data_IF_221863835635
#
_entry.id   IF_221863835635
#
_cell.length_a   1.000
_cell.length_b   1.000
_cell.length_c   1.000
_cell.angle_alpha   90.00
_cell.angle_beta   90.00
_cell.angle_gamma   90.00
#
_symmetry.space_group_name_H-M   'P 1'
#
loop_
_entity.id
_entity.type
_entity.pdbx_description
1 polymer ?
#
# COMPACT_ATOMS: atom_id res chain seq x y z
N UNK A 1 1.51 -59.05 43.03
CA UNK A 1 1.60 -57.75 43.88
C UNK A 1 2.22 -56.71 43.42
N UNK A 2 2.36 -55.55 43.11
CA UNK A 2 0.57 -54.41 42.70
C UNK A 2 1.32 -54.00 41.46
N UNK A 3 0.42 -54.25 40.73
CA UNK A 3 -0.36 -53.17 40.32
C UNK A 3 0.20 -51.58 39.50
N UNK A 4 0.43 -51.66 38.71
CA UNK A 4 -0.69 -50.71 37.47
C UNK A 4 -1.27 -48.88 38.00
N UNK A 5 -0.53 -48.64 36.74
CA UNK A 5 -1.58 -47.21 36.51
C UNK A 5 0.11 -46.32 35.80
N UNK A 6 0.05 -46.67 34.09
CA UNK A 6 -0.68 -45.90 33.04
C UNK A 6 -0.88 -44.57 33.45
N UNK A 7 -0.78 -43.33 32.67
CA UNK A 7 -0.72 -43.19 31.30
C UNK A 7 0.33 -41.50 31.11
N UNK A 8 1.27 -41.87 29.80
CA UNK A 8 1.16 -41.31 28.81
C UNK A 8 0.67 -39.72 28.47
N UNK A 9 0.87 -38.88 27.69
CA UNK A 9 1.53 -39.13 26.30
C UNK A 9 1.97 -37.81 25.48
N UNK A 10 2.96 -38.05 24.67
CA UNK A 10 3.98 -37.15 24.00
C UNK A 10 2.68 -36.40 22.95
N UNK A 11 3.62 -35.67 22.60
CA UNK A 11 3.58 -34.76 21.33
C UNK A 11 2.40 -33.93 20.53
N UNK A 12 2.68 -32.74 19.91
CA UNK A 12 2.03 -32.34 18.83
C UNK A 12 1.73 -31.37 18.60
N UNK A 13 2.22 -30.45 18.61
CA UNK A 13 2.34 -28.69 17.64
C UNK A 13 1.90 -28.66 16.40
N UNK A 14 0.97 -28.51 15.96
CA UNK A 14 1.18 -27.85 14.60
C UNK A 14 0.26 -25.72 14.57
N UNK A 15 1.44 -26.00 13.35
CA UNK A 15 1.08 -24.29 12.55
C UNK A 15 0.20 -24.12 12.12
N UNK A 16 0.26 -22.65 11.80
CA UNK A 16 -0.32 -22.09 11.08
C UNK A 16 -1.19 -22.46 10.51
N UNK A 17 -2.57 -21.83 10.54
CA UNK A 17 -3.22 -22.13 8.93
C UNK A 17 -4.28 -20.87 8.71
N UNK A 18 -4.32 -20.02 8.64
CA UNK A 18 -5.22 -18.91 8.29
C UNK A 18 -6.82 -19.20 7.81
N UNK A 19 -7.75 -19.89 8.40
CA UNK A 19 -9.06 -19.96 8.10
C UNK A 19 -10.12 -19.63 8.92
N UNK A 20 -11.25 -19.00 9.11
CA UNK A 20 -12.03 -18.66 10.01
C UNK A 20 -12.16 -17.76 10.52
N UNK A 21 -12.89 -16.38 9.61
CA UNK A 21 -13.33 -15.56 10.15
C UNK A 21 -15.06 -15.80 10.27
N UNK A 22 -15.37 -16.61 9.82
CA UNK A 22 -16.78 -17.01 10.08
C UNK A 22 -17.82 -18.18 10.93
N UNK A 23 -16.39 -18.38 11.77
CA UNK A 23 -17.15 -19.83 12.94
C UNK A 23 -16.94 -19.34 14.34
N UNK A 24 -16.60 -17.92 14.46
CA UNK A 24 -16.57 -17.28 16.11
C UNK A 24 -18.32 -16.85 16.32
N UNK A 25 -19.10 -17.61 16.08
CA UNK A 25 -20.43 -17.18 16.53
C UNK A 25 -20.94 -17.91 17.86
N UNK A 26 -20.07 -19.39 17.39
CA UNK A 26 -20.95 -20.46 18.34
C UNK A 26 -20.05 -21.38 19.77
N UNK A 27 -18.46 -20.76 19.69
CA UNK A 27 -18.22 -21.14 20.78
C UNK A 27 -17.84 -19.92 21.80
N UNK A 28 -18.48 -19.67 22.84
CA UNK A 28 -17.94 -18.75 23.77
C UNK A 28 -16.46 -18.18 24.14
N UNK A 29 -15.34 -17.81 22.75
CA UNK A 29 -14.27 -16.92 22.88
C UNK A 29 -14.70 -16.04 23.63
N UNK A 30 -14.43 -16.22 25.01
CA UNK A 30 -14.13 -14.68 24.78
C UNK A 30 -14.17 -13.52 24.03
N UNK A 31 -14.78 -12.43 23.95
CA UNK A 31 -14.12 -10.90 22.87
C UNK A 31 -12.46 -10.59 23.59
N UNK A 32 -11.79 -10.80 23.03
CA UNK A 32 -10.61 -10.01 23.56
C UNK A 32 -11.06 -8.36 24.25
N UNK A 33 -10.94 -8.98 25.58
CA UNK A 33 -11.20 -7.68 26.45
C UNK A 33 -10.51 -6.05 25.53
N UNK A 34 -11.44 -5.38 25.32
CA UNK A 34 -10.39 -3.60 24.92
C UNK A 34 -9.37 -3.56 25.37
N UNK A 35 -8.38 -4.36 26.02
CA UNK A 35 -7.80 -3.41 27.11
C UNK A 35 -6.31 -3.69 26.19
N UNK A 36 -5.66 -2.65 26.37
CA UNK A 36 -4.28 -2.79 25.71
C UNK A 36 -2.71 -3.74 26.31
N UNK A 37 -1.96 -4.78 25.89
CA UNK A 37 -1.25 -5.09 26.48
C UNK A 37 0.43 -3.99 26.29
N UNK A 38 0.96 -4.48 27.78
CA UNK A 38 2.38 -3.73 28.10
C UNK A 38 3.03 -4.28 26.97
N UNK A 39 4.48 -3.38 26.55
CA UNK A 39 5.52 -3.74 26.08
C UNK A 39 6.01 -5.27 26.82
N UNK A 40 6.39 -5.33 28.15
CA UNK A 40 6.53 -6.47 28.63
C UNK A 40 5.70 -7.53 28.92
N UNK A 41 4.34 -7.63 27.87
CA UNK A 41 3.26 -8.49 27.78
C UNK A 41 2.22 -8.52 28.75
N UNK A 42 2.48 -7.81 29.95
CA UNK A 42 1.62 -7.76 31.50
C UNK A 42 0.45 -6.99 31.14
N UNK A 43 -1.00 -7.44 31.49
CA UNK A 43 -2.42 -6.74 31.47
C UNK A 43 -1.92 -5.24 31.91
N UNK A 44 -3.13 -5.19 31.43
CA UNK A 44 -2.76 -3.41 31.76
C UNK A 44 -4.55 -3.03 32.42
N UNK A 45 -4.64 -2.16 33.77
CA UNK A 45 -5.41 -1.64 34.17
C UNK A 45 -6.10 -0.28 33.71
N UNK A 46 -7.29 0.20 33.80
CA UNK A 46 -7.81 1.49 33.82
C UNK A 46 -6.97 2.51 34.99
N UNK A 47 -6.53 3.39 34.77
CA UNK A 47 -5.40 4.29 35.35
C UNK A 47 -6.15 5.97 35.01
N UNK A 48 -7.34 6.20 35.48
CA UNK A 48 -7.86 7.56 34.70
C UNK A 48 -7.79 8.08 33.44
N UNK A 49 -7.91 9.12 33.38
CA UNK A 49 -7.84 9.69 31.74
C UNK A 49 -7.08 11.09 31.79
N UNK A 50 -6.65 11.29 30.30
CA UNK A 50 -5.86 12.40 29.94
C UNK A 50 -6.55 13.91 30.02
N UNK A 51 -6.00 14.93 30.08
CA UNK A 51 -7.06 16.28 29.71
C UNK A 51 -7.11 15.70 28.62
N UNK A 52 -7.33 15.56 27.42
CA UNK A 52 -7.96 15.43 26.35
C UNK A 52 -9.13 13.84 26.37
N UNK A 53 -9.39 13.73 27.54
CA UNK A 53 -10.97 12.64 27.95
C UNK A 53 -10.06 11.44 27.90
N UNK A 54 -9.05 10.97 27.10
CA UNK A 54 -8.36 9.67 26.57
C UNK A 54 -8.40 8.87 27.80
N UNK A 55 -8.65 7.72 27.86
CA UNK A 55 -8.67 6.60 28.91
C UNK A 55 -6.97 6.08 28.66
N UNK A 56 -6.18 6.57 30.21
CA UNK A 56 -5.08 5.94 30.37
C UNK A 56 -4.88 4.67 31.09
N UNK A 57 -3.63 3.80 30.75
CA UNK A 57 -3.79 2.38 31.22
C UNK A 57 -2.57 2.45 31.44
N UNK A 58 -2.41 1.49 32.89
CA UNK A 58 -1.13 1.41 33.88
C UNK A 58 -0.96 -0.06 33.48
N UNK A 59 0.36 -0.40 33.60
CA UNK A 59 0.59 -2.08 33.40
C UNK A 59 1.24 -2.27 34.93
N UNK A 60 0.53 -3.77 35.43
CA UNK A 60 0.34 -4.58 36.92
C UNK A 60 1.79 -4.75 37.11
N UNK A 61 2.03 -4.98 36.07
CA UNK A 61 3.96 -6.00 36.12
C UNK A 61 4.86 -4.66 36.31
N UNK A 62 4.98 -3.96 35.28
CA UNK A 62 6.09 -2.70 35.19
C UNK A 62 5.58 -1.19 35.60
N UNK A 63 4.69 -1.14 35.92
CA UNK A 63 4.18 0.09 36.06
C UNK A 63 4.02 1.07 34.93
N UNK A 64 4.74 0.65 33.32
CA UNK A 64 4.78 1.67 32.36
C UNK A 64 2.94 2.00 31.86
N UNK A 65 2.75 2.99 31.56
CA UNK A 65 1.66 3.67 30.95
C UNK A 65 1.60 4.12 29.73
N UNK A 66 0.33 3.81 29.22
CA UNK A 66 -0.31 4.12 27.86
C UNK A 66 -1.43 4.86 28.03
N UNK A 67 -1.44 5.60 26.29
CA UNK A 67 -2.87 5.18 26.09
C UNK A 67 -2.87 4.38 24.61
N UNK A 68 -4.44 3.87 24.84
CA UNK A 68 -4.73 3.03 23.51
C UNK A 68 -5.03 3.92 22.33
N UNK A 69 -4.33 3.68 21.13
CA UNK A 69 -4.34 4.13 20.03
C UNK A 69 -5.14 3.23 19.16
N UNK A 70 -6.26 3.25 18.06
CA UNK A 70 -6.43 2.74 17.33
C UNK A 70 -6.00 3.05 15.43
N UNK A 71 -4.48 3.04 15.35
CA UNK A 71 -4.12 3.88 14.42
C UNK A 71 -4.60 2.91 13.11
N UNK A 72 -5.17 1.88 13.68
CA UNK A 72 -5.92 0.95 12.33
C UNK A 72 -6.66 1.48 11.59
N UNK A 73 -7.82 2.14 12.07
CA UNK A 73 -8.95 2.62 12.12
C UNK A 73 -8.42 4.40 11.74
N UNK A 74 -7.47 5.24 12.12
CA UNK A 74 -6.96 6.14 11.47
C UNK A 74 -6.50 6.12 10.94
N UNK A 75 -5.39 5.22 10.23
CA UNK A 75 -4.57 4.41 8.95
C UNK A 75 -5.46 4.85 7.62
N UNK A 76 -6.94 3.59 8.43
CA UNK A 76 -7.54 3.36 7.41
C UNK A 76 -8.35 4.85 6.70
N UNK A 77 -8.81 5.74 7.72
CA UNK A 77 -9.35 6.85 6.59
C UNK A 77 -8.64 8.02 6.49
N UNK A 78 -7.23 8.10 6.93
CA UNK A 78 -5.98 8.49 5.94
C UNK A 78 -5.72 8.14 4.41
N UNK A 79 -5.98 6.72 4.37
CA UNK A 79 -5.93 6.41 3.29
C UNK A 79 -7.33 6.12 2.15
N UNK A 80 -8.92 6.47 2.44
CA UNK A 80 -9.86 6.86 2.37
C UNK A 80 -9.46 7.81 1.65
N UNK A 81 -8.93 9.15 2.77
CA UNK A 81 -8.91 10.26 2.06
C UNK A 81 -7.78 10.41 0.74
N UNK A 82 -6.53 9.78 0.62
CA UNK A 82 -5.76 9.30 0.04
C UNK A 82 -6.09 9.35 -1.23
N UNK A 83 -6.85 8.17 -1.65
CA UNK A 83 -7.48 7.42 -2.81
C UNK A 83 -8.67 8.89 -3.21
N UNK A 84 -9.62 9.18 -2.44
CA UNK A 84 -10.72 10.46 -2.52
C UNK A 84 -9.76 11.73 -3.37
N UNK A 85 -8.71 12.31 -2.80
CA UNK A 85 -8.24 13.33 -3.00
C UNK A 85 -7.16 13.04 -4.63
N UNK A 86 -6.62 11.76 -4.98
CA UNK A 86 -6.11 11.08 -6.28
C UNK A 86 -7.30 11.03 -7.32
N UNK A 87 -8.51 10.45 -6.89
CA UNK A 87 -8.78 10.41 -8.00
C UNK A 87 -10.20 11.13 -8.70
N UNK A 88 -10.63 12.23 -7.07
CA UNK A 88 -11.91 13.21 -7.59
C UNK A 88 -11.12 14.90 -7.63
N UNK A 89 -10.18 15.09 -7.30
CA UNK A 89 -9.87 15.93 -7.65
C UNK A 89 -9.55 17.01 -6.45
N UNK A 90 -10.03 16.39 -5.07
CA UNK A 90 -10.57 17.30 -3.87
C UNK A 90 -9.31 17.72 -3.96
N UNK A 91 -8.78 18.94 -3.50
CA UNK A 91 -7.97 19.60 -2.80
C UNK A 91 -7.48 19.35 -1.60
N UNK A 92 -6.60 19.08 -0.68
CA UNK A 92 -6.13 18.91 -0.16
C UNK A 92 -6.45 19.59 1.56
N UNK A 93 -6.94 20.68 1.40
CA UNK A 93 -7.24 21.76 2.20
C UNK A 93 -8.83 21.20 2.85
N UNK A 94 -9.79 20.79 1.67
CA UNK A 94 -10.76 20.08 2.20
C UNK A 94 -11.04 18.72 1.98
N UNK A 95 -9.92 17.95 1.88
CA UNK A 95 -9.64 16.65 2.54
C UNK A 95 -8.86 17.02 4.21
N UNK A 96 -7.84 17.80 4.26
CA UNK A 96 -7.70 18.14 5.62
C UNK A 96 -8.41 18.28 6.96
N UNK A 97 -9.39 19.55 5.99
CA UNK A 97 -10.97 19.74 6.81
C UNK A 97 -11.89 18.76 7.62
N UNK A 98 -12.36 17.28 6.74
CA UNK A 98 -13.11 16.90 6.75
C UNK A 98 -12.37 15.52 7.84
N UNK A 99 -11.22 15.61 7.77
CA UNK A 99 -9.81 14.60 8.81
C UNK A 99 -10.14 15.69 10.05
N UNK A 100 -10.19 17.03 10.19
CA UNK A 100 -10.46 17.78 11.50
C UNK A 100 -8.38 17.87 11.61
N UNK A 101 -7.71 18.18 10.57
CA UNK A 101 -6.73 18.51 11.21
C UNK A 101 -5.65 19.63 9.81
N UNK A 102 -4.64 20.17 9.68
CA UNK A 102 -3.96 20.99 8.66
C UNK A 102 -3.63 20.25 7.88
N UNK A 103 -3.51 20.83 6.55
CA UNK A 103 -3.36 20.29 5.28
C UNK A 103 -1.67 19.75 5.53
N UNK A 104 -0.95 20.51 5.89
CA UNK A 104 0.80 19.75 6.57
C UNK A 104 0.74 18.89 7.42
N UNK A 105 -0.61 18.47 7.97
CA UNK A 105 -0.69 17.95 8.99
C UNK A 105 -1.25 16.04 8.11
N UNK A 106 -2.10 16.67 6.77
CA UNK A 106 -2.45 15.79 6.30
C UNK A 106 -1.31 14.83 5.31
N UNK A 107 -0.75 16.18 4.68
CA UNK A 107 0.59 15.74 3.69
C UNK A 107 1.16 14.58 4.39
N UNK A 108 1.70 14.99 5.89
CA UNK A 108 2.86 14.19 6.20
C UNK A 108 1.84 12.46 6.48
N UNK A 109 0.56 12.67 6.84
CA UNK A 109 -0.09 11.10 6.93
C UNK A 109 -0.05 10.57 5.76
N UNK A 110 -0.20 11.83 4.47
CA UNK A 110 -0.15 10.69 3.23
C UNK A 110 1.04 9.83 2.72
N UNK A 111 2.17 10.50 3.26
CA UNK A 111 3.81 10.03 2.74
C UNK A 111 3.89 8.79 3.41
N UNK A 112 3.35 7.93 3.50
CA UNK A 112 3.57 6.65 3.26
C UNK A 112 2.60 5.77 2.45
N UNK A 113 1.70 6.55 2.13
CA UNK A 113 0.96 5.72 0.92
C UNK A 113 1.47 6.04 -0.48
N UNK A 114 2.22 7.07 -0.42
CA UNK A 114 3.60 6.61 -1.75
C UNK A 114 3.93 6.15 -1.98
N UNK A 115 5.04 5.07 -0.98
CA UNK A 115 5.43 3.92 -0.78
C UNK A 115 4.61 2.65 -1.50
N UNK A 116 4.69 3.16 -2.72
CA UNK A 116 3.86 1.93 -3.46
C UNK A 116 4.76 1.41 -4.18
N UNK A 117 5.24 0.10 -4.58
CA UNK A 117 6.08 -0.78 -5.43
C UNK A 117 5.08 -0.51 -6.64
N UNK A 118 5.70 0.48 -7.37
CA UNK A 118 4.91 0.51 -8.95
C UNK A 118 5.65 -0.50 -9.68
N UNK A 119 4.77 -1.51 -10.48
CA UNK A 119 5.08 -2.25 -10.98
C UNK A 119 5.64 -2.07 -12.55
N UNK A 120 6.56 -2.85 -12.98
CA UNK A 120 7.10 -2.59 -14.15
C UNK A 120 6.73 -3.22 -15.11
N UNK A 121 5.99 -2.46 -16.32
CA UNK A 121 4.62 -3.27 -17.13
C UNK A 121 5.53 -3.97 -18.20
N UNK A 122 7.02 -3.93 -18.69
CA UNK A 122 7.38 -4.41 -19.18
C UNK A 122 8.02 -6.41 -19.16
N UNK A 123 7.09 -6.11 -17.20
CA UNK A 123 7.87 -7.72 -17.55
C UNK A 123 6.79 -8.82 -18.04
N UNK A 124 5.80 -8.33 -18.27
CA UNK A 124 4.80 -9.24 -18.83
C UNK A 124 4.68 -9.62 -20.29
N UNK A 125 5.81 -8.57 -21.02
CA UNK A 125 5.62 -8.93 -22.90
C UNK A 125 7.11 -9.12 -22.93
N UNK A 126 7.92 -9.95 -22.21
CA UNK A 126 9.15 -9.64 -22.50
C UNK A 126 9.54 -10.73 -23.57
N UNK A 127 10.28 -10.65 -24.87
CA UNK A 127 10.32 -11.42 -25.94
C UNK A 127 8.76 -11.51 -26.50
N UNK A 128 7.88 -10.55 -26.83
CA UNK A 128 6.67 -10.47 -27.29
C UNK A 128 7.16 -9.24 -27.89
N UNK A 129 6.55 -9.97 -29.97
CA UNK A 129 6.51 -8.61 -30.58
C UNK A 129 5.23 -8.83 -31.43
N UNK A 130 5.22 -6.96 -31.07
CA UNK A 130 3.73 -6.58 -31.41
C UNK A 130 3.20 -5.88 -33.24
N UNK A 131 2.12 -6.30 -33.53
CA UNK A 131 2.03 -5.69 -34.78
C UNK A 131 2.22 -4.40 -34.64
N UNK A 132 1.61 -3.37 -34.02
CA UNK A 132 1.24 -2.09 -33.61
C UNK A 132 1.51 -1.60 -32.22
N UNK A 133 2.06 -0.50 -31.97
CA UNK A 133 2.57 0.04 -30.76
C UNK A 133 2.37 1.68 -30.93
N UNK A 134 1.74 1.89 -30.24
CA UNK A 134 1.33 3.54 -29.95
C UNK A 134 2.73 4.13 -28.87
N UNK A 135 2.84 5.08 -29.65
CA UNK A 135 4.46 5.81 -27.98
C UNK A 135 3.43 7.32 -28.57
N UNK A 136 3.43 7.94 -26.94
CA UNK A 136 3.00 9.31 -26.72
C UNK A 136 3.35 9.79 -25.35
N UNK A 137 3.63 11.04 -25.55
CA UNK A 137 4.18 11.51 -24.46
C UNK A 137 3.38 13.13 -23.55
N UNK A 138 3.22 12.57 -22.40
CA UNK A 138 2.26 13.16 -21.70
C UNK A 138 2.92 13.60 -20.69
N UNK A 139 2.83 15.28 -20.62
CA UNK A 139 4.11 16.45 -19.59
C UNK A 139 2.88 16.40 -18.50
N UNK A 140 3.77 16.66 -17.39
CA UNK A 140 3.37 16.38 -15.71
C UNK A 140 3.94 17.60 -15.50
N UNK A 141 3.21 18.83 -14.03
CA UNK A 141 4.57 19.28 -13.63
C UNK A 141 5.60 18.76 -12.81
N UNK A 142 6.06 17.57 -13.37
CA UNK A 142 7.33 16.78 -12.69
C UNK A 142 8.67 16.39 -13.91
N UNK A 143 8.07 16.91 -14.91
CA UNK A 143 8.32 16.25 -16.15
C UNK A 143 8.12 15.80 -17.72
N UNK A 144 8.11 14.76 -18.42
CA UNK A 144 7.52 13.89 -19.32
C UNK A 144 7.31 12.29 -18.90
N UNK A 145 6.12 11.77 -19.04
CA UNK A 145 6.25 10.41 -19.43
C UNK A 145 5.85 9.67 -20.71
N UNK A 146 7.08 9.14 -21.27
CA UNK A 146 6.12 8.54 -22.67
C UNK A 146 5.89 7.37 -22.13
N UNK A 147 5.43 7.05 -23.43
CA UNK A 147 4.69 5.42 -23.09
C UNK A 147 4.29 4.86 -24.42
N UNK A 148 4.71 3.41 -24.06
CA UNK A 148 4.32 2.48 -25.18
C UNK A 148 3.11 1.55 -24.77
N UNK A 149 2.42 1.36 -25.53
CA UNK A 149 1.30 1.13 -25.57
C UNK A 149 0.33 0.24 -26.87
N UNK A 150 -0.11 -0.65 -26.66
CA UNK A 150 -1.09 -1.28 -27.81
C UNK A 150 -2.62 -0.42 -27.16
N UNK A 151 -3.59 -0.99 -27.90
CA UNK A 151 -4.65 -0.58 -28.03
C UNK A 151 -5.45 -0.87 -26.54
N UNK A 152 -4.52 -1.97 -25.99
CA UNK A 152 -5.91 -2.14 -24.60
C UNK A 152 -4.69 -2.59 -23.18
N UNK A 153 -3.41 -2.34 -23.33
CA UNK A 153 -2.83 -1.74 -22.41
C UNK A 153 -1.75 -1.25 -22.62
N UNK A 154 -0.32 -0.96 -21.89
CA UNK A 154 0.44 -0.16 -21.40
C UNK A 154 1.74 -1.37 -21.43
N UNK A 155 2.40 -0.97 -22.35
CA UNK A 155 3.83 -2.43 -22.44
C UNK A 155 5.05 -2.05 -21.94
N UNK A 156 5.18 -0.35 -21.95
CA UNK A 156 6.69 -0.14 -21.26
C UNK A 156 6.16 1.39 -21.00
N UNK A 157 7.03 2.16 -20.32
CA UNK A 157 7.11 3.36 -20.02
C UNK A 157 8.44 4.07 -19.60
N UNK A 158 8.70 5.19 -19.73
CA UNK A 158 9.91 5.63 -19.62
C UNK A 158 9.45 7.41 -18.80
N UNK A 159 9.98 7.76 -18.04
CA UNK A 159 9.99 9.12 -17.37
C UNK A 159 11.37 9.62 -17.35
N UNK A 160 11.19 11.36 -18.54
CA UNK A 160 12.05 11.86 -18.58
C UNK A 160 11.70 13.54 -18.17
N UNK A 161 12.37 14.43 -18.87
CA UNK A 161 12.39 15.97 -18.77
C UNK A 161 11.80 16.25 -19.60
N UNK A 162 12.09 16.08 -21.38
CA UNK A 162 11.62 16.60 -22.33
C UNK A 162 11.66 15.10 -22.92
N UNK A 163 10.66 15.46 -24.10
CA UNK A 163 10.78 14.43 -24.87
C UNK A 163 12.08 14.55 -26.23
N UNK A 164 12.86 13.69 -25.85
CA UNK A 164 13.59 13.66 -26.70
C UNK A 164 14.06 12.50 -27.56
N UNK A 165 14.69 12.76 -28.66
CA UNK A 165 14.96 11.00 -29.34
C UNK A 165 15.63 9.70 -28.70
N UNK A 166 16.57 10.12 -27.18
CA UNK A 166 17.19 9.56 -26.20
C UNK A 166 16.21 8.78 -25.64
N UNK A 167 15.20 9.69 -25.22
CA UNK A 167 14.48 9.14 -24.20
C UNK A 167 13.17 8.08 -24.91
N UNK A 168 12.89 8.67 -25.74
CA UNK A 168 12.44 7.38 -27.05
C UNK A 168 12.91 6.17 -27.42
N UNK A 169 14.45 6.53 -27.78
CA UNK A 169 15.35 5.07 -27.38
C UNK A 169 15.51 4.41 -26.07
N UNK A 170 15.25 5.12 -24.73
CA UNK A 170 15.37 4.08 -23.58
C UNK A 170 14.33 4.01 -23.54
N UNK A 171 12.82 3.90 -23.95
CA UNK A 171 11.56 3.20 -24.15
C UNK A 171 12.10 2.13 -24.80
N UNK A 172 12.27 2.24 -26.49
CA UNK A 172 12.17 1.12 -27.32
C UNK A 172 13.17 0.08 -27.01
N UNK A 173 14.55 0.19 -26.52
CA UNK A 173 14.82 -0.50 -26.07
C UNK A 173 14.49 -1.71 -24.78
N UNK A 174 13.31 -1.46 -24.11
CA UNK A 174 13.18 -2.09 -23.41
C UNK A 174 11.80 -3.37 -23.93
N UNK A 175 11.02 -2.68 -24.93
CA UNK A 175 10.46 -4.17 -25.83
C UNK A 175 10.99 -4.30 -27.12
N UNK A 176 10.37 -5.35 -27.46
CA UNK A 176 11.12 -6.34 -28.68
C UNK A 176 10.75 -5.13 -29.81
N UNK A 177 11.30 -4.97 -31.20
CA UNK A 177 10.56 -4.19 -32.54
C UNK A 177 9.34 -4.64 -32.90
N UNK A 178 8.62 -3.25 -32.94
CA UNK A 178 7.27 -3.62 -32.70
C UNK A 178 7.10 -3.83 -34.82
N UNK A 179 5.98 -4.22 -35.46
CA UNK A 179 5.95 -4.32 -37.01
C UNK A 179 5.43 -2.76 -37.56
N UNK A 180 4.70 -1.74 -36.75
CA UNK A 180 4.37 -0.60 -37.03
C UNK A 180 4.63 0.16 -35.78
N UNK A 181 4.77 1.25 -35.72
CA UNK A 181 4.86 2.36 -34.56
C UNK A 181 4.07 3.73 -35.22
N UNK A 182 3.41 3.69 -33.91
CA UNK A 182 2.38 4.96 -34.43
C UNK A 182 2.66 6.09 -33.43
N UNK A 183 3.11 7.31 -34.14
CA UNK A 183 3.41 8.63 -33.24
C UNK A 183 2.42 9.63 -33.58
N UNK A 184 2.18 10.69 -32.62
CA UNK A 184 1.57 11.96 -32.27
C UNK A 184 1.85 12.82 -33.84
N UNK A 185 3.65 12.99 -34.27
CA UNK A 185 4.15 13.72 -34.77
C UNK A 185 5.07 14.20 -33.77
N UNK A 186 5.91 13.86 -32.41
CA UNK A 186 6.87 14.24 -32.01
C UNK A 186 7.91 13.71 -32.93
N UNK A 187 9.06 15.26 -33.09
CA UNK A 187 10.29 14.61 -33.85
C UNK A 187 11.24 13.73 -33.11
N UNK A 188 11.09 13.90 -31.84
CA UNK A 188 11.75 12.84 -31.03
C UNK A 188 11.53 11.81 -31.46
N UNK A 189 10.45 10.96 -31.77
CA UNK A 189 9.82 9.95 -31.60
C UNK A 189 10.48 9.61 -32.90
N UNK A 190 10.15 9.79 -33.47
CA UNK A 190 10.35 10.04 -35.57
C UNK A 190 12.03 9.29 -35.53
N UNK A 191 12.80 9.76 -35.10
CA UNK A 191 14.46 9.68 -35.11
C UNK A 191 14.67 8.84 -34.34
N UNK A 192 13.55 8.39 -33.59
CA UNK A 192 14.19 7.10 -32.34
C UNK A 192 14.16 5.58 -33.10
N UNK A 193 12.73 5.71 -33.75
CA UNK A 193 12.44 4.32 -34.48
C UNK A 193 13.41 4.38 -36.14
N UNK A 194 13.73 3.11 -36.51
CA UNK A 194 15.00 2.99 -37.08
C UNK A 194 14.14 1.76 -37.86
#
# INVERSE_FOLDING_TARGET
MLQEHISGSRTGNPRCGCRGVLHAAWCGVAMPKNRPRCFCDGEMKRNGTTSKGTTRWRCKQCGASSVKRRSDITNAAVFSAFIDHLTTGVNLDTAARRLGCSPRTLQRRFEPCWLVDVPDPTTGHVGRVYDQVFLDGTYTAGGCLIVAATIDHVIAWHWCKHETTRDYQRLLERIEAPLITVIDGGQGALSAIK
#
